data_IF_829379257536
#
_entry.id   IF_829379257536
#
_cell.length_a   1.000
_cell.length_b   1.000
_cell.length_c   1.000
_cell.angle_alpha   90.00
_cell.angle_beta   90.00
_cell.angle_gamma   90.00
#
_symmetry.space_group_name_H-M   'P 1'
#
loop_
_entity.id
_entity.type
_entity.pdbx_description
1 polymer ?
#
# COMPACT_ATOMS: atom_id res chain seq x y z
N UNK A 1 -36.04 0.80 30.67
CA UNK A 1 -34.77 -0.45 30.42
C UNK A 1 -34.10 -0.36 28.89
N UNK A 2 -34.92 0.51 27.87
CA UNK A 2 -34.41 0.15 26.22
C UNK A 2 -32.81 1.16 26.38
N UNK A 3 -32.73 2.54 27.03
CA UNK A 3 -31.71 2.87 26.64
C UNK A 3 -30.12 2.15 27.23
N UNK A 4 -30.25 1.39 27.80
CA UNK A 4 -29.15 0.77 28.69
C UNK A 4 -28.27 -0.56 27.32
N UNK A 5 -29.80 -1.12 26.55
CA UNK A 5 -29.33 -2.46 25.51
C UNK A 5 -29.09 -1.55 23.90
N UNK A 6 -29.32 -0.14 23.82
CA UNK A 6 -28.71 0.77 22.94
C UNK A 6 -27.50 1.23 23.31
N UNK A 7 -27.17 1.43 24.52
CA UNK A 7 -25.93 2.06 24.80
C UNK A 7 -24.92 0.79 24.33
N UNK A 8 -25.58 -0.18 24.79
CA UNK A 8 -24.26 -1.84 25.07
C UNK A 8 -23.67 -2.02 23.11
N UNK A 9 -25.20 -1.98 22.43
CA UNK A 9 -25.21 -1.84 21.07
C UNK A 9 -24.00 -0.74 20.34
N UNK A 10 -24.58 0.38 20.75
CA UNK A 10 -23.34 1.32 20.30
C UNK A 10 -21.94 1.49 20.71
N UNK A 11 -21.67 0.56 21.89
CA UNK A 11 -20.36 0.37 22.11
C UNK A 11 -19.62 -0.51 21.54
N UNK A 12 -20.61 -1.70 21.47
CA UNK A 12 -19.97 -3.15 20.57
C UNK A 12 -19.79 -2.87 19.45
N UNK A 13 -20.39 -1.75 18.35
CA UNK A 13 -20.30 -1.66 17.03
C UNK A 13 -19.19 -0.56 16.95
N UNK A 14 -18.91 0.06 18.23
CA UNK A 14 -17.62 1.04 18.06
C UNK A 14 -16.63 -0.34 18.71
N UNK A 15 -16.47 -0.99 19.39
CA UNK A 15 -15.36 -1.30 19.30
C UNK A 15 -15.17 -2.49 18.46
N UNK A 16 -15.89 -3.27 17.64
CA UNK A 16 -15.58 -3.73 16.45
C UNK A 16 -15.21 -2.86 15.50
N UNK A 17 -15.49 -1.66 14.91
CA UNK A 17 -14.89 -0.65 13.75
C UNK A 17 -13.36 -0.18 14.15
N UNK A 18 -12.90 -0.31 15.66
CA UNK A 18 -12.09 -0.13 16.16
C UNK A 18 -10.94 -1.24 15.76
N UNK A 19 -11.41 -2.39 16.02
CA UNK A 19 -10.57 -3.87 16.02
C UNK A 19 -10.13 -4.43 14.48
N UNK A 20 -11.15 -3.91 13.78
CA UNK A 20 -11.16 -3.85 11.92
C UNK A 20 -9.68 -3.20 11.62
N UNK A 21 -9.77 -1.78 12.01
CA UNK A 21 -8.84 -0.90 12.01
C UNK A 21 -7.79 -0.76 11.91
N UNK A 22 -7.22 -1.42 13.00
CA UNK A 22 -5.89 -2.36 13.37
C UNK A 22 -4.99 -3.63 12.30
N UNK A 23 -6.36 -3.88 12.07
CA UNK A 23 -6.40 -5.46 11.27
C UNK A 23 -5.80 -4.52 9.92
N UNK A 24 -6.28 -4.09 9.68
CA UNK A 24 -6.08 -2.98 8.00
C UNK A 24 -5.13 -2.37 8.52
N UNK A 25 -4.46 -1.49 9.63
CA UNK A 25 -2.91 -1.61 9.46
C UNK A 25 -2.02 -2.49 9.47
N UNK A 26 -2.20 -3.83 10.07
CA UNK A 26 -1.46 -4.89 9.74
C UNK A 26 -1.12 -5.27 7.91
N UNK A 27 -2.34 -5.10 7.47
CA UNK A 27 -1.91 -5.29 6.21
C UNK A 27 -1.39 -4.87 5.14
N UNK A 28 -1.31 -3.17 5.55
CA UNK A 28 -0.39 -2.36 4.83
C UNK A 28 0.80 -2.28 5.08
N UNK A 29 1.57 -3.94 4.71
CA UNK A 29 3.06 -4.40 4.67
C UNK A 29 3.54 -3.84 5.84
N UNK A 30 3.78 -5.14 6.56
CA UNK A 30 5.06 -5.06 7.29
C UNK A 30 6.45 -4.94 6.66
N UNK A 31 6.94 -3.90 7.45
CA UNK A 31 8.26 -3.58 7.06
C UNK A 31 8.25 -2.51 6.03
N UNK A 32 8.56 -1.04 6.31
CA UNK A 32 8.98 -0.04 5.60
C UNK A 32 10.03 -0.28 5.04
N UNK A 33 10.38 -0.72 3.95
CA UNK A 33 12.27 -0.52 3.10
C UNK A 33 12.81 0.68 3.50
N UNK A 34 13.95 0.36 4.21
CA UNK A 34 14.69 1.20 4.23
C UNK A 34 15.39 2.09 1.77
N UNK A 35 15.44 3.41 1.93
CA UNK A 35 15.66 3.58 0.85
C UNK A 35 16.55 3.26 0.18
N UNK A 36 17.54 2.53 0.79
CA UNK A 36 19.10 1.66 -0.05
C UNK A 36 18.34 0.85 -0.72
N UNK A 37 16.79 -0.16 -0.29
CA UNK A 37 16.67 -1.13 -0.86
C UNK A 37 15.64 -1.07 -2.12
N UNK A 38 15.58 -0.06 -2.30
CA UNK A 38 14.73 0.38 -3.37
C UNK A 38 15.41 0.17 -4.95
N UNK A 39 16.42 0.08 -4.54
CA UNK A 39 17.32 -0.01 -5.69
C UNK A 39 16.98 -1.27 -6.38
N UNK A 40 16.98 -2.56 -5.73
CA UNK A 40 17.23 -4.46 -5.57
C UNK A 40 15.82 -4.33 -5.86
N UNK A 41 14.42 -3.67 -5.46
CA UNK A 41 13.12 -4.20 -5.48
C UNK A 41 12.49 -3.93 -6.78
N UNK A 42 13.00 -2.63 -7.30
CA UNK A 42 12.67 -1.69 -8.46
C UNK A 42 13.25 -2.30 -10.04
N UNK A 43 14.58 -3.16 -9.71
CA UNK A 43 15.17 -3.55 -10.62
C UNK A 43 14.25 -5.06 -10.72
N UNK A 44 14.33 -5.71 -9.28
CA UNK A 44 13.87 -6.98 -10.34
C UNK A 44 12.03 -6.72 -10.17
N UNK A 45 11.38 -5.66 -10.08
CA UNK A 45 10.06 -5.62 -10.48
C UNK A 45 10.08 -4.69 -11.74
N UNK A 46 10.98 -4.52 -12.46
CA UNK A 46 10.92 -3.76 -13.87
C UNK A 46 11.93 -4.89 -14.42
N UNK A 47 12.55 -6.00 -14.23
CA UNK A 47 13.11 -7.20 -14.70
C UNK A 47 12.60 -7.51 -16.28
N UNK A 48 11.17 -7.63 -16.19
CA UNK A 48 10.35 -8.02 -17.40
C UNK A 48 9.75 -6.94 -18.20
N UNK A 49 9.91 -5.60 -18.13
CA UNK A 49 9.39 -5.08 -19.01
C UNK A 49 10.87 -4.58 -20.03
N UNK A 50 10.38 -4.14 -21.38
CA UNK A 50 11.34 -4.26 -22.17
C UNK A 50 11.64 -2.22 -22.19
N UNK A 51 10.64 -1.52 -21.27
CA UNK A 51 10.59 -0.28 -20.86
C UNK A 51 11.46 -0.05 -19.57
N UNK A 52 12.64 -0.89 -19.39
CA UNK A 52 13.83 -1.05 -18.04
C UNK A 52 13.60 0.71 -17.59
N UNK A 53 14.49 1.60 -18.03
CA UNK A 53 14.59 2.43 -17.72
C UNK A 53 13.84 3.30 -17.33
N UNK A 54 12.76 3.74 -17.65
CA UNK A 54 11.32 4.42 -17.30
C UNK A 54 10.59 3.88 -16.03
N UNK A 55 10.45 2.34 -16.16
CA UNK A 55 9.82 1.72 -15.09
C UNK A 55 10.96 1.96 -13.74
N UNK A 56 12.17 2.11 -13.94
CA UNK A 56 13.07 1.94 -12.57
C UNK A 56 13.07 3.45 -12.07
N UNK A 57 13.22 4.29 -13.25
CA UNK A 57 13.22 6.01 -12.90
C UNK A 57 11.80 5.86 -12.01
N UNK A 58 10.26 5.44 -12.46
CA UNK A 58 9.12 5.77 -11.63
C UNK A 58 8.73 5.12 -10.67
N UNK A 59 9.68 3.59 -10.66
CA UNK A 59 9.54 2.76 -9.58
C UNK A 59 10.05 3.46 -8.20
N UNK A 60 11.31 3.54 -7.94
CA UNK A 60 12.11 4.87 -7.33
C UNK A 60 11.50 5.66 -6.63
N UNK A 61 11.23 6.80 -7.55
CA UNK A 61 10.29 7.68 -6.88
C UNK A 61 8.96 6.95 -6.00
N UNK A 62 8.94 6.40 -6.42
CA UNK A 62 7.01 5.99 -5.62
C UNK A 62 7.97 5.02 -4.14
N UNK A 63 8.76 4.23 -4.52
CA UNK A 63 9.66 3.44 -3.69
C UNK A 63 9.93 4.55 -2.52
N UNK A 64 10.88 5.27 -3.03
CA UNK A 64 11.36 6.52 -2.09
C UNK A 64 10.34 7.37 -0.96
N UNK A 65 9.09 7.53 -1.71
CA UNK A 65 7.89 7.83 -0.97
C UNK A 65 7.19 7.09 0.26
N UNK A 66 6.95 5.74 -0.60
CA UNK A 66 6.13 4.80 -0.25
C UNK A 66 7.12 4.10 0.75
N UNK A 67 8.41 3.64 0.72
CA UNK A 67 9.27 2.88 1.54
C UNK A 67 8.54 1.20 1.38
N UNK A 68 8.07 0.98 -0.26
CA UNK A 68 6.96 -0.37 -0.12
C UNK A 68 7.58 -0.47 -2.04
N UNK A 69 7.48 -1.71 -2.37
CA UNK A 69 7.72 -2.19 -3.90
C UNK A 69 7.08 -3.20 -3.78
N UNK A 70 5.79 -3.33 -4.33
CA UNK A 70 4.90 -4.84 -4.64
C UNK A 70 5.75 -6.13 -5.19
N UNK A 71 5.49 -7.24 -4.69
CA UNK A 71 5.78 -8.01 -5.24
C UNK A 71 5.58 -8.78 -6.64
N UNK A 72 6.18 -9.22 -7.09
CA UNK A 72 6.40 -10.15 -8.79
C UNK A 72 6.65 -8.78 -10.22
N UNK A 73 6.75 -8.94 -11.24
CA UNK A 73 7.06 -7.72 -11.93
C UNK A 73 6.01 -6.98 -12.87
N UNK A 74 4.59 -7.57 -12.16
CA UNK A 74 3.58 -7.33 -12.36
C UNK A 74 2.24 -6.78 -11.15
N UNK A 75 1.18 -6.11 -11.22
CA UNK A 75 0.48 -6.58 -10.90
C UNK A 75 0.84 -6.00 -8.93
N UNK A 76 -0.45 -6.99 -7.91
CA UNK A 76 -0.23 -7.13 -6.30
C UNK A 76 0.49 -5.69 -6.00
N UNK A 77 -0.11 -4.35 -6.37
CA UNK A 77 -0.38 -3.17 -6.12
C UNK A 77 -0.79 -2.63 -4.62
N UNK A 78 -1.94 -3.83 -4.49
CA UNK A 78 -3.06 -3.56 -3.35
C UNK A 78 -1.57 -3.81 -1.97
N UNK A 79 -1.00 -4.73 -1.90
CA UNK A 79 -0.07 -4.81 -0.66
C UNK A 79 0.35 -3.39 -0.49
N UNK A 80 0.64 -2.49 -0.90
CA UNK A 80 1.47 -1.53 -1.03
C UNK A 80 0.44 -0.57 -0.91
N UNK A 81 -0.39 0.22 -0.18
CA UNK A 81 -1.39 1.32 -0.97
C UNK A 81 -0.74 2.44 -1.42
N UNK A 82 0.05 2.87 -0.73
CA UNK A 82 0.60 4.09 -1.19
C UNK A 82 0.96 4.59 -2.58
N UNK A 83 2.06 3.26 -3.12
CA UNK A 83 2.52 2.96 -4.18
C UNK A 83 1.07 2.32 -5.22
N UNK A 84 -0.02 2.11 -4.62
CA UNK A 84 -1.42 2.13 -5.64
C UNK A 84 -2.00 3.04 -6.09
N UNK A 85 -1.75 3.89 -4.83
CA UNK A 85 -2.62 5.16 -4.76
C UNK A 85 -2.13 6.33 -5.33
N UNK A 86 -0.69 6.50 -5.99
CA UNK A 86 -0.22 7.17 -6.61
C UNK A 86 -0.38 7.26 -8.03
N UNK A 87 -1.47 8.66 -8.39
CA UNK A 87 -1.58 8.89 -9.66
C UNK A 87 -0.70 9.98 -10.90
N UNK A 88 -1.26 9.96 -11.53
CA UNK A 88 -0.56 11.02 -12.67
C UNK A 88 -1.65 12.07 -12.52
N UNK A 89 -1.60 13.10 -13.28
CA UNK A 89 -2.61 14.47 -13.07
C UNK A 89 -3.85 13.77 -13.90
N UNK A 90 -4.24 13.33 -15.08
CA UNK A 90 -4.59 12.19 -15.18
C UNK A 90 -5.21 11.26 -15.05
N UNK A 91 -5.26 11.26 -14.08
CA UNK A 91 -5.65 9.94 -13.32
C UNK A 91 -5.30 8.79 -13.37
N UNK A 92 -4.44 8.52 -14.14
CA UNK A 92 -3.74 6.74 -14.59
C UNK A 92 -2.55 6.73 -13.42
N UNK A 93 -2.51 5.53 -13.59
CA UNK A 93 -1.40 4.46 -12.50
C UNK A 93 -0.37 4.96 -12.72
N UNK A 94 0.63 5.85 -11.52
CA UNK A 94 1.78 6.34 -11.69
C UNK A 94 3.06 5.64 -11.73
N UNK A 95 3.01 4.60 -10.79
CA UNK A 95 3.44 3.31 -10.29
C UNK A 95 3.69 2.48 -11.33
N UNK A 96 5.01 1.84 -11.20
CA UNK A 96 4.64 0.27 -12.31
C UNK A 96 4.39 -0.58 -11.55
#
# INVERSE_FOLDING_TARGET
MGNCLRNALFFLTLLFLLSVSNLVQASRGDGKLHPQECKSKCSYRCSATSHKKPCIFFCLKCCNKCLCVPSGTYGNKQTCPCYNNWKTKEGGPKCP
#
